data_IF_425235811649
#
_entry.id   IF_425235811649
#
_cell.length_a   1.000
_cell.length_b   1.000
_cell.length_c   1.000
_cell.angle_alpha   90.00
_cell.angle_beta   90.00
_cell.angle_gamma   90.00
#
_symmetry.space_group_name_H-M   'P 1'
#
loop_
_entity.id
_entity.type
_entity.pdbx_description
1 polymer ?
#
# COMPACT_ATOMS: atom_id res chain seq x y z
N UNK A 1 20.42 39.80 -20.05
CA UNK A 1 20.68 38.99 -18.80
C UNK A 1 18.81 39.33 -18.90
N UNK A 2 18.57 38.15 -18.46
CA UNK A 2 17.23 37.35 -17.45
C UNK A 2 16.49 36.89 -18.25
N UNK A 3 16.74 35.43 -18.42
CA UNK A 3 15.49 34.44 -18.11
C UNK A 3 14.92 34.06 -16.66
N UNK A 4 14.11 34.53 -16.69
CA UNK A 4 13.10 34.67 -15.12
C UNK A 4 12.96 33.21 -15.77
N UNK A 5 13.35 32.20 -14.94
CA UNK A 5 12.99 30.73 -14.39
C UNK A 5 11.40 30.39 -13.67
N UNK A 6 10.71 29.95 -14.95
CA UNK A 6 9.30 29.66 -14.54
C UNK A 6 9.48 28.47 -13.15
N UNK A 7 9.18 28.64 -12.31
CA UNK A 7 9.19 28.17 -10.73
C UNK A 7 8.35 27.41 -11.27
N UNK A 8 7.88 25.59 -12.03
CA UNK A 8 7.68 24.87 -12.04
C UNK A 8 6.70 24.69 -10.27
N UNK A 9 5.55 25.20 -9.66
CA UNK A 9 4.66 25.14 -8.62
C UNK A 9 4.79 23.45 -8.88
N UNK A 10 5.81 22.27 -7.77
CA UNK A 10 5.16 21.02 -7.83
C UNK A 10 4.11 21.12 -6.79
N UNK A 11 3.12 20.74 -8.41
CA UNK A 11 2.18 20.52 -7.27
C UNK A 11 1.55 19.36 -5.96
N UNK A 12 1.39 20.19 -4.70
CA UNK A 12 1.18 19.62 -3.82
C UNK A 12 0.45 18.09 -4.34
N UNK A 13 0.77 17.17 -3.58
CA UNK A 13 0.32 15.60 -3.46
C UNK A 13 -0.64 15.57 -2.21
N UNK A 14 -1.51 15.05 -2.48
CA UNK A 14 -2.64 14.50 -1.48
C UNK A 14 -2.53 13.20 -0.96
N UNK A 15 -1.95 13.13 0.56
CA UNK A 15 -1.67 12.05 0.65
C UNK A 15 -2.76 11.06 1.15
N UNK A 16 -3.16 10.04 0.78
CA UNK A 16 -4.35 8.93 1.07
C UNK A 16 -3.65 7.62 1.84
N UNK A 17 -4.66 7.67 2.92
CA UNK A 17 -4.05 6.26 3.78
C UNK A 17 -5.21 5.07 3.58
N UNK A 18 -4.64 4.15 3.06
CA UNK A 18 -5.33 3.07 2.28
C UNK A 18 -4.93 1.66 3.73
N UNK A 19 -5.71 1.38 4.70
CA UNK A 19 -5.34 0.64 5.36
C UNK A 19 -6.12 -0.62 4.90
N UNK A 20 -5.74 -2.05 5.61
CA UNK A 20 -6.24 -3.01 6.12
C UNK A 20 -7.16 -3.36 7.96
N UNK A 21 -8.11 -3.78 7.85
CA UNK A 21 -8.48 -3.65 9.18
C UNK A 21 -9.43 -4.96 9.52
N UNK A 22 -9.35 -5.55 10.19
CA UNK A 22 -10.06 -6.66 11.04
C UNK A 22 -11.12 -6.57 12.28
N UNK A 23 -10.65 -7.92 12.64
CA UNK A 23 -11.14 -7.75 14.51
C UNK A 23 -10.14 -6.82 15.63
N UNK A 24 -9.12 -6.17 14.87
CA UNK A 24 -8.09 -5.54 15.34
C UNK A 24 -7.81 -3.98 15.03
N UNK A 25 -9.10 -3.14 15.22
CA UNK A 25 -9.36 -1.75 14.50
C UNK A 25 -7.93 -0.85 14.63
N UNK A 26 -7.30 -1.07 15.95
CA UNK A 26 -6.32 -0.22 16.51
C UNK A 26 -5.66 0.33 15.45
N UNK A 27 -5.03 -1.34 14.69
CA UNK A 27 -3.82 -0.91 13.43
C UNK A 27 -4.17 0.06 12.60
N UNK A 28 -5.28 0.89 12.10
CA UNK A 28 -5.40 2.00 11.49
C UNK A 28 -5.21 3.17 12.23
N UNK A 29 -5.35 3.46 13.61
CA UNK A 29 -5.15 4.81 14.40
C UNK A 29 -3.63 4.78 14.91
N UNK A 30 -3.16 3.34 15.11
CA UNK A 30 -1.40 2.95 15.51
C UNK A 30 -0.58 3.61 14.11
N UNK A 31 -1.18 3.41 12.65
CA UNK A 31 -0.31 3.33 11.64
C UNK A 31 -0.88 4.86 11.18
N UNK A 32 -1.85 5.90 11.36
CA UNK A 32 -2.15 7.09 11.90
C UNK A 32 -1.02 7.67 12.56
N UNK A 33 -0.82 7.63 13.85
CA UNK A 33 -0.21 8.11 14.34
C UNK A 33 1.09 8.01 13.96
N UNK A 34 1.62 6.92 13.91
CA UNK A 34 2.69 6.96 13.29
C UNK A 34 2.85 7.69 12.30
N UNK A 35 2.37 7.98 11.42
CA UNK A 35 2.65 8.92 9.91
C UNK A 35 1.94 10.28 10.13
N UNK A 36 1.39 10.43 11.07
CA UNK A 36 1.02 12.16 11.37
C UNK A 36 1.77 12.37 12.33
N UNK A 37 1.67 11.92 13.68
CA UNK A 37 2.41 12.45 14.71
C UNK A 37 3.75 12.28 15.28
N UNK A 38 4.20 11.15 14.71
CA UNK A 38 6.16 10.71 14.77
C UNK A 38 6.94 10.69 13.83
N UNK A 39 5.94 10.51 12.66
CA UNK A 39 7.05 10.32 11.53
C UNK A 39 7.81 12.20 11.37
N UNK A 40 8.69 12.64 10.64
CA UNK A 40 9.36 13.60 10.51
C UNK A 40 9.71 13.43 8.56
N UNK A 41 9.34 14.02 7.76
CA UNK A 41 8.52 14.97 7.84
C UNK A 41 6.68 14.38 7.89
N UNK A 42 5.93 15.01 9.12
CA UNK A 42 4.68 14.49 9.11
C UNK A 42 4.36 14.16 7.60
N UNK A 43 3.67 12.76 7.45
CA UNK A 43 2.65 12.84 6.62
C UNK A 43 1.39 12.54 6.94
N UNK A 44 0.07 13.54 6.38
CA UNK A 44 -1.03 13.55 7.07
C UNK A 44 -1.90 13.54 5.89
N UNK A 45 -2.70 12.13 5.99
CA UNK A 45 -3.69 11.85 5.00
C UNK A 45 -4.91 12.81 5.19
N UNK A 46 -5.50 13.01 3.79
CA UNK A 46 -6.49 14.43 3.83
C UNK A 46 -7.65 12.88 4.13
N UNK A 47 -7.50 11.52 3.30
CA UNK A 47 -8.78 10.91 3.45
C UNK A 47 -7.97 9.45 4.44
N UNK A 48 -8.65 8.92 4.90
CA UNK A 48 -8.76 7.34 5.21
C UNK A 48 -9.59 6.49 4.64
N UNK A 49 -9.19 5.33 4.16
CA UNK A 49 -9.71 4.06 3.66
C UNK A 49 -9.39 2.59 4.00
N UNK A 50 -10.74 1.95 4.59
CA UNK A 50 -10.61 1.09 4.93
C UNK A 50 -10.68 -0.21 4.64
N UNK A 51 -10.27 -1.27 4.15
CA UNK A 51 -9.94 -2.29 3.39
C UNK A 51 -10.63 -3.41 4.37
N UNK A 52 -12.03 -3.92 4.41
CA UNK A 52 -12.35 -5.22 5.35
C UNK A 52 -13.36 -5.96 4.69
N UNK A 53 -13.36 -7.18 5.47
CA UNK A 53 -14.43 -8.25 5.43
C UNK A 53 -15.78 -7.78 5.88
N UNK A 54 -16.77 -8.07 5.25
CA UNK A 54 -18.14 -7.80 6.11
C UNK A 54 -18.16 -8.24 7.65
N UNK A 55 -17.60 -9.65 8.24
CA UNK A 55 -17.92 -9.32 9.45
C UNK A 55 -17.27 -8.77 10.44
N UNK A 56 -16.19 -7.83 10.00
CA UNK A 56 -15.57 -7.11 11.27
C UNK A 56 -16.11 -4.97 10.37
N UNK A 57 -16.75 -5.13 9.36
CA UNK A 57 -17.25 -4.02 9.10
C UNK A 57 -18.32 -2.68 9.92
N UNK A 58 -18.85 -3.69 10.70
CA UNK A 58 -19.87 -2.77 12.06
C UNK A 58 -18.55 -2.67 12.73
N UNK A 59 -17.75 -3.42 13.26
CA UNK A 59 -16.74 -3.06 14.44
C UNK A 59 -16.26 -1.91 14.14
N UNK A 60 -15.37 -1.65 12.73
CA UNK A 60 -14.70 -0.77 12.38
C UNK A 60 -15.32 0.18 12.12
N UNK A 61 -16.15 0.54 11.67
CA UNK A 61 -17.40 1.84 11.70
C UNK A 61 -17.52 2.84 12.95
N UNK A 62 -17.87 1.68 13.75
CA UNK A 62 -18.19 2.07 15.10
C UNK A 62 -16.82 2.97 16.00
N UNK A 63 -15.55 2.17 16.18
CA UNK A 63 -14.55 2.14 16.29
C UNK A 63 -13.82 3.30 15.94
N UNK A 64 -13.75 3.68 14.80
CA UNK A 64 -12.83 4.58 13.80
C UNK A 64 -13.24 5.50 13.15
N UNK A 65 -14.52 5.12 12.66
CA UNK A 65 -15.27 6.66 11.69
C UNK A 65 -16.19 7.46 12.52
N UNK A 66 -16.48 8.67 11.85
CA UNK A 66 -17.50 9.71 12.20
C UNK A 66 -16.67 10.31 13.14
N UNK A 67 -17.85 11.72 13.59
CA UNK A 67 -17.20 12.56 14.44
C UNK A 67 -16.94 11.73 16.18
N UNK A 68 -17.00 11.51 16.64
CA UNK A 68 -17.22 10.55 17.70
C UNK A 68 -15.85 9.42 17.66
N UNK A 69 -15.39 8.93 16.45
CA UNK A 69 -14.46 8.08 15.72
C UNK A 69 -13.15 8.10 16.55
N UNK A 70 -12.53 6.54 16.71
CA UNK A 70 -11.09 7.03 17.19
C UNK A 70 -9.96 7.90 16.24
N UNK A 71 -10.33 7.81 15.35
CA UNK A 71 -9.86 8.83 14.05
C UNK A 71 -9.76 10.32 14.02
N UNK A 72 -10.79 10.75 14.43
CA UNK A 72 -11.62 11.66 14.76
C UNK A 72 -10.56 12.60 16.25
N UNK A 73 -10.85 11.37 16.94
CA UNK A 73 -10.11 11.67 17.97
C UNK A 73 -8.56 11.95 18.32
N UNK A 74 -8.63 10.91 17.46
CA UNK A 74 -6.82 10.96 17.60
C UNK A 74 -6.51 12.37 16.50
N UNK A 75 -7.04 12.45 15.51
CA UNK A 75 -6.85 14.22 15.11
C UNK A 75 -7.03 15.32 15.71
N UNK A 76 -8.19 15.10 16.75
CA UNK A 76 -8.07 16.04 17.41
C UNK A 76 -7.12 16.45 18.66
N UNK A 77 -6.44 15.58 19.19
CA UNK A 77 -5.92 15.39 20.06
C UNK A 77 -4.44 15.75 20.17
N UNK A 78 -3.71 15.33 18.33
CA UNK A 78 -2.83 16.35 18.19
C UNK A 78 -2.72 17.59 17.20
N UNK A 79 -3.86 18.08 17.19
CA UNK A 79 -3.86 19.14 16.61
C UNK A 79 -3.83 19.19 15.08
N UNK A 80 -3.95 18.49 14.74
CA UNK A 80 -4.31 17.77 12.89
C UNK A 80 -5.38 18.54 12.50
N UNK A 81 -4.97 19.44 11.12
CA UNK A 81 -6.34 19.96 10.75
C UNK A 81 -8.12 19.10 10.53
N UNK A 82 -8.97 20.06 10.66
CA UNK A 82 -10.05 19.24 10.53
C UNK A 82 -10.44 18.60 9.30
N UNK A 83 -9.85 19.19 8.18
CA UNK A 83 -10.22 18.72 6.69
C UNK A 83 -9.12 17.58 6.57
N UNK A 84 -8.32 16.92 7.76
CA UNK A 84 -7.54 15.86 7.51
C UNK A 84 -8.20 14.41 7.99
N UNK A 85 -7.86 13.00 7.65
CA UNK A 85 -8.26 12.23 7.78
C UNK A 85 -9.66 12.06 8.06
N UNK A 86 -10.04 12.28 6.78
CA UNK A 86 -11.60 12.20 6.80
C UNK A 86 -11.91 10.71 6.40
N UNK A 87 -12.66 9.57 7.84
CA UNK A 87 -13.07 8.69 7.55
C UNK A 87 -14.75 8.47 7.96
N UNK A 88 -15.72 8.36 6.83
CA UNK A 88 -16.65 8.14 6.83
C UNK A 88 -17.14 6.65 6.93
N UNK A 89 -18.53 6.48 6.96
CA UNK A 89 -19.43 5.21 6.72
C UNK A 89 -18.89 4.17 5.55
N UNK A 90 -18.37 5.22 4.27
CA UNK A 90 -18.52 5.17 2.84
C UNK A 90 -17.15 4.85 2.86
N UNK A 91 -15.98 5.11 3.48
CA UNK A 91 -14.80 4.93 3.03
C UNK A 91 -14.55 3.67 4.03
N UNK A 92 -15.27 2.79 4.26
CA UNK A 92 -15.17 1.68 4.57
C UNK A 92 -15.10 0.65 3.79
N UNK A 93 -14.23 0.25 3.16
CA UNK A 93 -15.06 -0.60 2.04
C UNK A 93 -14.96 -2.25 2.33
N UNK A 94 -15.95 -2.68 2.31
CA UNK A 94 -16.19 -4.49 2.42
C UNK A 94 -15.51 -4.72 1.08
N UNK A 95 -14.58 -6.10 1.17
CA UNK A 95 -14.35 -6.44 0.04
C UNK A 95 -15.58 -7.31 -0.86
N UNK A 96 -15.66 -7.12 -2.16
CA UNK A 96 -16.47 -8.48 -2.74
C UNK A 96 -15.96 -9.15 -3.73
N UNK A 97 -16.96 -10.16 -3.81
CA UNK A 97 -16.51 -11.10 -5.10
C UNK A 97 -16.97 -10.62 -6.66
N UNK A 98 -16.37 -11.34 -7.72
CA UNK A 98 -16.02 -10.94 -8.63
C UNK A 98 -17.84 -11.10 -9.17
N UNK A 99 -18.62 -11.43 -8.27
CA UNK A 99 -20.51 -11.83 -8.36
C UNK A 99 -21.11 -10.49 -7.73
N UNK A 100 -20.36 -9.44 -6.73
CA UNK A 100 -20.32 -8.56 -6.22
C UNK A 100 -21.11 -8.37 -4.65
N UNK A 101 -20.52 -9.92 -4.40
CA UNK A 101 -21.19 -10.29 -2.97
C UNK A 101 -20.47 -10.22 -2.02
N UNK A 102 -20.40 -9.34 -0.95
CA UNK A 102 -19.69 -9.02 0.21
C UNK A 102 -19.14 -10.43 1.01
N UNK A 103 -17.52 -10.23 1.08
CA UNK A 103 -16.72 -11.53 1.27
C UNK A 103 -16.58 -11.27 2.97
N UNK A 104 -17.91 -12.14 3.46
CA UNK A 104 -17.50 -12.37 5.19
C UNK A 104 -16.39 -12.32 5.63
N UNK A 105 -15.63 -13.38 5.07
CA UNK A 105 -14.04 -13.67 6.23
C UNK A 105 -13.63 -14.53 4.34
N UNK A 106 -11.84 -14.21 4.45
CA UNK A 106 -11.16 -14.84 3.33
C UNK A 106 -10.67 -16.21 4.18
N UNK A 107 -11.27 -17.10 3.58
CA UNK A 107 -11.07 -18.62 4.27
C UNK A 107 -10.48 -19.86 3.05
N UNK A 108 -11.05 -19.17 1.88
CA UNK A 108 -10.44 -19.98 0.81
C UNK A 108 -9.58 -19.41 -0.39
N UNK A 109 -9.12 -20.65 -1.29
CA UNK A 109 -8.31 -19.67 -2.59
C UNK A 109 -9.27 -18.89 -3.41
N UNK A 110 -10.09 -19.00 -3.69
CA UNK A 110 -11.50 -18.11 -4.05
C UNK A 110 -11.69 -16.69 -3.47
N UNK A 111 -11.74 -16.93 -2.22
CA UNK A 111 -12.06 -15.74 -1.31
C UNK A 111 -11.15 -14.82 -1.46
N UNK A 112 -9.53 -15.46 -1.79
CA UNK A 112 -8.22 -14.59 -1.35
C UNK A 112 -8.33 -14.14 -3.22
N UNK A 113 -8.28 -14.83 -3.97
CA UNK A 113 -8.51 -14.03 -5.51
C UNK A 113 -9.62 -12.91 -5.60
N UNK A 114 -10.64 -13.41 -4.78
CA UNK A 114 -11.96 -12.07 -5.36
C UNK A 114 -11.29 -11.23 -4.21
N UNK A 115 -10.62 -11.22 -2.86
CA UNK A 115 -10.41 -10.15 -2.54
C UNK A 115 -9.37 -9.09 -3.14
N UNK A 116 -8.31 -10.13 -4.09
CA UNK A 116 -7.05 -9.43 -4.26
C UNK A 116 -7.51 -8.70 -5.95
N UNK A 117 -8.37 -8.88 -6.43
CA UNK A 117 -9.66 -8.17 -7.33
C UNK A 117 -9.76 -6.90 -6.83
N UNK A 118 -10.41 -6.78 -5.76
CA UNK A 118 -11.30 -6.18 -5.10
C UNK A 118 -10.33 -4.89 -4.48
N UNK A 119 -8.94 -6.05 -3.94
CA UNK A 119 -7.90 -4.51 -3.76
C UNK A 119 -7.27 -3.96 -4.39
N UNK A 120 -7.01 -4.84 -5.82
CA UNK A 120 -6.42 -3.87 -7.33
C UNK A 120 -7.14 -2.63 -7.49
N UNK A 121 -8.89 -3.30 -7.89
CA UNK A 121 -9.34 -2.26 -8.48
C UNK A 121 -9.81 -1.08 -7.32
N UNK A 122 -9.35 -1.08 -6.52
CA UNK A 122 -9.77 -0.14 -5.61
C UNK A 122 -8.54 0.75 -5.59
N UNK A 123 -7.02 0.55 -5.80
CA UNK A 123 -5.96 1.11 -5.51
C UNK A 123 -6.37 1.77 -7.20
N UNK A 124 -6.16 0.83 -8.52
CA UNK A 124 -6.33 1.54 -9.58
C UNK A 124 -7.65 2.83 -9.70
N UNK A 125 -8.41 2.87 -8.78
CA UNK A 125 -9.44 3.66 -8.97
C UNK A 125 -8.93 4.82 -8.27
N UNK A 126 -8.12 5.18 -6.99
CA UNK A 126 -7.52 5.85 -6.08
C UNK A 126 -6.47 6.42 -7.42
N UNK A 127 -5.94 5.73 -7.69
CA UNK A 127 -4.31 5.78 -8.64
C UNK A 127 -4.78 6.69 -9.62
N UNK A 128 -6.39 6.87 -10.26
CA UNK A 128 -6.61 7.47 -11.69
C UNK A 128 -6.71 9.15 -11.23
N UNK A 129 -6.56 9.47 -9.77
CA UNK A 129 -6.15 10.80 -9.35
C UNK A 129 -4.94 11.82 -9.42
N UNK A 130 -4.30 12.12 -10.66
CA UNK A 130 -2.54 12.13 -10.32
C UNK A 130 -1.76 13.07 -9.16
N UNK A 131 -3.03 13.34 -8.25
CA UNK A 131 -2.90 14.37 -7.02
C UNK A 131 -2.80 13.37 -6.40
N UNK A 132 -3.28 12.24 -5.93
CA UNK A 132 -3.30 11.39 -5.00
C UNK A 132 -2.03 10.46 -4.31
N UNK A 133 -1.25 10.69 -3.84
CA UNK A 133 -0.14 9.51 -2.97
C UNK A 133 -0.40 8.36 -2.22
N UNK A 134 -0.68 7.32 -2.39
CA UNK A 134 -1.00 6.08 -1.92
C UNK A 134 0.04 5.82 -0.38
N UNK A 135 -0.99 5.83 1.04
CA UNK A 135 -0.26 5.63 2.05
C UNK A 135 -0.68 4.37 2.58
N UNK A 136 -0.14 3.45 2.13
CA UNK A 136 -0.77 1.80 2.41
C UNK A 136 -0.34 0.89 3.44
N UNK A 137 -0.59 0.32 4.16
CA UNK A 137 -0.59 -0.22 5.40
C UNK A 137 -1.45 -1.44 5.42
N UNK A 138 -0.21 -2.68 5.14
CA UNK A 138 -0.66 -4.01 5.40
C UNK A 138 -1.02 -4.72 6.97
N UNK A 139 -1.01 -3.81 7.55
CA UNK A 139 -1.54 -4.49 9.10
C UNK A 139 -3.46 -4.97 9.46
N UNK A 140 -3.36 -5.47 9.56
CA UNK A 140 -5.05 -5.86 10.07
C UNK A 140 -5.59 -7.21 9.06
N UNK A 141 -6.83 -7.72 9.33
CA UNK A 141 -7.43 -8.23 8.46
C UNK A 141 -6.61 -9.78 8.25
N UNK A 142 -6.93 -10.55 7.48
CA UNK A 142 -5.99 -11.77 7.04
C UNK A 142 -5.24 -11.70 6.53
N UNK A 143 -3.84 -12.49 7.02
CA UNK A 143 -2.69 -12.36 6.50
C UNK A 143 -2.42 -11.89 5.10
N UNK A 144 -3.29 -12.90 4.46
CA UNK A 144 -2.93 -12.85 2.59
C UNK A 144 -3.57 -11.28 2.52
N UNK A 145 -4.63 -10.79 2.96
CA UNK A 145 -4.65 -9.44 2.26
C UNK A 145 -3.55 -8.34 2.13
N UNK A 146 -2.79 -8.49 3.61
CA UNK A 146 -1.55 -7.90 3.11
C UNK A 146 -0.50 -8.32 2.15
N UNK A 147 -0.33 -10.04 2.03
CA UNK A 147 0.53 -9.80 0.53
C UNK A 147 -0.64 -9.32 -0.54
N UNK A 148 -1.64 -9.33 -0.71
CA UNK A 148 -2.61 -8.96 -2.11
C UNK A 148 -2.73 -7.45 -2.28
N UNK A 149 -2.51 -6.88 -1.06
CA UNK A 149 -2.44 -5.30 -1.03
C UNK A 149 -1.11 -4.71 -1.34
N UNK A 150 0.09 -5.44 -0.94
CA UNK A 150 1.41 -5.17 -1.18
C UNK A 150 1.84 -5.66 -2.50
N UNK A 151 1.61 -6.81 -3.07
CA UNK A 151 1.42 -7.21 -4.56
C UNK A 151 0.13 -5.90 -5.68
N UNK A 152 -0.58 -5.59 -5.11
CA UNK A 152 -1.36 -4.83 -5.94
C UNK A 152 -0.93 -3.78 -5.99
N UNK A 153 -0.57 -2.79 -4.66
CA UNK A 153 0.34 -1.38 -4.81
C UNK A 153 1.51 -1.73 -5.62
N UNK A 154 2.28 -2.88 -5.72
CA UNK A 154 3.44 -3.22 -6.48
C UNK A 154 3.36 -2.57 -8.17
N UNK A 155 2.26 -3.42 -8.76
CA UNK A 155 1.72 -3.18 -10.59
C UNK A 155 0.67 -2.02 -10.45
N UNK A 156 0.92 -0.77 -9.41
CA UNK A 156 0.28 0.43 -9.40
C UNK A 156 1.01 1.85 -9.02
N UNK A 157 1.54 1.18 -8.46
CA UNK A 157 2.61 2.46 -7.46
C UNK A 157 2.93 3.15 -8.24
N UNK A 158 2.91 4.38 -7.73
CA UNK A 158 3.70 5.60 -7.99
C UNK A 158 5.41 5.93 -7.28
N UNK A 159 6.06 7.14 -7.66
CA UNK A 159 7.08 7.86 -7.32
C UNK A 159 7.04 7.87 -5.47
N UNK A 160 5.53 8.49 -5.07
CA UNK A 160 5.34 9.18 -4.41
C UNK A 160 4.65 8.02 -2.83
N UNK A 161 4.16 6.72 -3.57
CA UNK A 161 3.24 5.86 -2.69
C UNK A 161 4.26 5.09 -2.05
N UNK A 162 3.59 4.89 -0.68
CA UNK A 162 4.62 4.19 0.09
C UNK A 162 3.93 2.72 0.87
N UNK A 163 4.15 1.81 1.23
CA UNK A 163 3.88 0.85 1.79
C UNK A 163 4.75 0.17 3.37
N UNK A 164 3.41 0.41 4.37
CA UNK A 164 3.93 0.37 5.81
C UNK A 164 3.58 -1.04 6.02
N UNK A 165 4.37 -0.80 7.32
CA UNK A 165 3.80 -2.56 8.40
C UNK A 165 3.83 -2.04 9.52
N UNK A 166 2.81 -1.30 10.68
CA UNK A 166 2.76 -1.14 12.00
C UNK A 166 3.01 -2.14 13.30
N UNK A 167 3.86 -1.32 13.98
CA UNK A 167 4.62 -2.65 15.10
C UNK A 167 3.98 -2.11 16.67
N UNK A 168 3.53 -2.41 17.46
CA UNK A 168 3.13 -2.32 18.83
C UNK A 168 3.35 -2.84 19.50
N UNK A 169 4.54 -2.62 20.93
CA UNK A 169 4.69 -2.96 21.99
C UNK A 169 4.14 -3.83 22.58
N UNK A 170 4.32 -5.37 23.03
CA UNK A 170 3.63 -5.65 24.13
C UNK A 170 3.80 -4.91 25.11
N UNK A 171 2.77 -4.96 26.10
CA UNK A 171 1.20 -5.46 26.10
C UNK A 171 0.27 -5.01 24.92
N UNK A 172 0.17 -3.65 24.67
CA UNK A 172 -0.57 -2.85 24.01
C UNK A 172 -1.38 -3.59 22.61
N UNK A 173 -0.93 -4.07 21.64
CA UNK A 173 -1.56 -5.66 20.31
C UNK A 173 -2.43 -6.02 21.30
N UNK A 174 -2.42 -6.48 22.64
CA UNK A 174 -3.71 -7.36 23.16
C UNK A 174 -4.60 -6.36 23.97
N UNK A 175 -4.63 -5.14 23.62
CA UNK A 175 -5.54 -4.13 24.53
C UNK A 175 -6.56 -3.94 23.87
N UNK A 176 -7.89 -4.21 23.55
CA UNK A 176 -8.89 -3.50 22.69
C UNK A 176 -9.08 -1.73 23.20
N UNK A 177 -9.05 -1.47 23.90
CA UNK A 177 -9.36 -0.27 23.74
C UNK A 177 -7.85 0.51 23.77
N UNK A 178 -6.73 -0.03 23.31
CA UNK A 178 -5.46 0.69 23.15
C UNK A 178 -5.87 0.83 21.64
N UNK A 179 -5.65 2.14 20.99
CA UNK A 179 -6.07 3.25 19.71
C UNK A 179 -4.50 3.76 19.36
N UNK A 180 -4.40 4.45 19.90
CA UNK A 180 -3.10 5.05 19.53
C UNK A 180 -2.44 5.73 21.09
N UNK A 181 -0.69 6.03 21.69
CA UNK A 181 -0.50 6.77 22.79
C UNK A 181 -1.37 7.90 22.98
N UNK A 182 -2.29 8.18 23.62
CA UNK A 182 -2.66 9.54 24.02
C UNK A 182 -1.48 10.54 24.54
N UNK A 183 -1.98 12.10 24.36
CA UNK A 183 -1.09 12.99 25.56
C UNK A 183 -1.16 12.79 26.63
N UNK A 184 -2.60 12.56 27.20
CA UNK A 184 -2.52 12.22 28.65
C UNK A 184 -2.69 10.86 28.90
N UNK A 185 -1.34 10.35 29.65
CA UNK A 185 -1.50 9.28 30.40
C UNK A 185 -2.87 8.61 30.84
N UNK A 186 -3.21 7.55 30.12
CA UNK A 186 -4.19 6.28 31.16
C UNK A 186 -3.36 5.08 31.40
N UNK A 187 -4.13 4.81 32.32
CA UNK A 187 -3.81 2.90 32.92
C UNK A 187 -5.36 2.15 32.10
N UNK A 188 -4.46 1.12 31.42
CA UNK A 188 -5.39 0.07 31.02
C UNK A 188 -5.22 -1.20 32.23
N UNK A 189 -6.26 -2.50 32.26
CA UNK A 189 -6.13 -3.55 32.64
C UNK A 189 -6.09 -4.75 31.60
N UNK A 190 -4.78 -5.29 31.83
CA UNK A 190 -4.74 -6.66 31.22
C UNK A 190 -4.55 -7.62 31.59
N UNK A 191 -5.66 -9.21 31.95
CA UNK A 191 -4.91 -10.20 32.76
C UNK A 191 -4.94 -9.78 34.32
N UNK A 192 -5.53 -8.95 34.59
CA UNK A 192 -5.58 -8.53 36.03
C UNK A 192 -4.60 -7.60 36.28
N UNK A 193 -3.49 -7.37 35.41
CA UNK A 193 -2.58 -6.81 35.72
C UNK A 193 -2.78 -4.92 35.17
N UNK A 194 -2.19 -3.87 36.14
CA UNK A 194 -2.30 -2.81 35.57
C UNK A 194 -0.88 -2.37 34.31
N UNK A 195 -1.32 -1.70 33.46
CA UNK A 195 -0.63 -1.20 31.98
C UNK A 195 -0.67 0.20 32.10
N UNK A 196 0.41 0.49 31.89
CA UNK A 196 0.50 2.00 32.43
C UNK A 196 0.86 2.60 30.77
N UNK A 197 0.34 3.72 30.34
CA UNK A 197 0.26 4.08 28.83
C UNK A 197 1.70 4.57 28.22
N UNK A 198 1.95 5.16 29.01
CA UNK A 198 3.41 5.86 28.75
C UNK A 198 4.56 4.88 28.00
N UNK A 199 4.30 3.75 28.37
CA UNK A 199 5.11 2.87 27.99
C UNK A 199 4.69 1.73 26.15
N UNK A 200 3.68 2.84 26.41
CA UNK A 200 3.04 2.36 24.24
C UNK A 200 4.41 2.85 23.68
N UNK A 201 4.96 2.23 22.59
CA UNK A 201 5.61 2.41 21.30
C UNK A 201 4.96 1.73 20.10
N UNK A 202 5.03 2.87 19.30
CA UNK A 202 4.55 2.35 17.86
C UNK A 202 5.33 2.47 16.88
N UNK A 203 6.13 1.19 16.12
CA UNK A 203 7.16 1.78 15.75
C UNK A 203 5.98 1.08 13.82
N UNK A 204 7.17 2.12 13.17
CA UNK A 204 6.21 2.39 11.60
C UNK A 204 7.39 1.54 10.61
N UNK A 205 7.24 0.50 10.43
CA UNK A 205 8.37 -0.14 9.22
C UNK A 205 7.87 -0.32 7.32
N UNK A 206 8.31 1.49 6.75
CA UNK A 206 8.15 1.07 5.77
C UNK A 206 8.71 -0.01 4.98
N UNK A 207 7.62 -0.56 4.50
CA UNK A 207 8.27 -2.10 3.76
C UNK A 207 8.78 -1.28 1.95
N UNK A 208 9.89 -2.09 1.40
CA UNK A 208 10.51 -1.51 0.00
C UNK A 208 9.46 -2.43 -0.87
N UNK A 209 9.70 -1.04 -1.94
CA UNK A 209 8.04 -1.06 -3.40
C UNK A 209 9.25 -1.49 -4.76
N UNK A 210 8.81 -2.53 -4.66
CA UNK A 210 9.35 -2.39 -6.57
C UNK A 210 8.45 -2.26 -7.16
N UNK A 211 8.27 -0.80 -7.80
CA UNK A 211 7.55 -0.07 -8.22
C UNK A 211 7.33 -0.15 -10.05
N UNK A 212 6.27 -1.36 -10.20
CA UNK A 212 6.12 -1.87 -11.93
C UNK A 212 4.78 -1.01 -12.29
N UNK A 213 4.18 -0.18 -12.07
CA UNK A 213 3.49 0.54 -12.62
C UNK A 213 3.84 1.19 -13.94
N UNK A 214 4.89 1.77 -14.52
CA UNK A 214 5.47 2.29 -15.41
C UNK A 214 5.35 0.97 -16.33
N UNK A 215 6.04 0.16 -15.75
CA UNK A 215 5.99 -1.47 -16.94
C UNK A 215 4.55 -1.90 -17.21
N UNK A 216 3.48 -1.89 -16.27
CA UNK A 216 2.23 -2.45 -16.23
C UNK A 216 1.30 -1.36 -17.15
N UNK A 217 1.78 -0.27 -17.02
CA UNK A 217 0.98 1.07 -18.37
C UNK A 217 1.95 0.48 -19.78
N UNK A 218 3.32 0.26 -19.86
CA UNK A 218 4.20 0.06 -20.85
C UNK A 218 3.83 -1.55 -21.73
N UNK A 219 3.12 -2.15 -20.98
CA UNK A 219 3.00 -3.57 -21.36
C UNK A 219 1.28 -3.32 -22.40
N UNK A 220 0.17 -1.87 -21.52
CA UNK A 220 -0.83 -1.80 -22.11
C UNK A 220 -1.75 -2.70 -21.29
N UNK A 221 -1.40 -3.10 -20.01
CA UNK A 221 -2.27 -3.98 -19.49
C UNK A 221 -3.39 -2.89 -18.87
N UNK A 222 -4.39 -3.73 -19.20
CA UNK A 222 -5.76 -3.41 -18.22
C UNK A 222 -5.64 -3.16 -16.99
N UNK A 223 -6.72 -2.49 -16.16
CA UNK A 223 -6.33 -2.56 -14.69
C UNK A 223 -7.70 -3.15 -14.93
N UNK A 224 -7.52 -4.12 -13.02
CA UNK A 224 -7.88 -5.48 -12.89
C UNK A 224 -7.11 -6.56 -12.89
N UNK A 225 -7.80 -7.69 -12.49
CA UNK A 225 -6.88 -9.28 -12.94
C UNK A 225 -5.90 -9.15 -12.39
N UNK A 226 -5.44 -9.36 -11.31
CA UNK A 226 -4.39 -8.54 -10.22
C UNK A 226 -3.02 -9.80 -10.78
N UNK A 227 -3.76 -11.21 -10.95
CA UNK A 227 -3.09 -12.41 -11.04
C UNK A 227 -2.87 -12.23 -12.54
N UNK A 228 -3.20 -12.21 -13.12
CA UNK A 228 -3.21 -11.93 -14.92
C UNK A 228 -1.75 -10.94 -15.25
N UNK A 229 -2.10 -9.26 -14.15
CA UNK A 229 -0.88 -8.86 -14.33
C UNK A 229 0.19 -8.93 -14.19
N UNK A 230 0.05 -9.35 -12.98
CA UNK A 230 1.64 -9.86 -12.10
C UNK A 230 2.48 -11.02 -13.01
N UNK A 231 1.47 -12.13 -13.84
CA UNK A 231 2.16 -13.07 -14.66
C UNK A 231 2.53 -12.39 -15.91
N UNK A 232 1.82 -11.30 -15.93
CA UNK A 232 2.28 -10.67 -17.69
C UNK A 232 3.32 -9.89 -17.27
N UNK A 233 3.70 -9.16 -16.16
CA UNK A 233 5.13 -8.08 -15.86
C UNK A 233 6.12 -9.45 -15.77
N UNK A 234 5.84 -10.70 -15.02
CA UNK A 234 7.03 -11.67 -15.16
C UNK A 234 7.35 -11.93 -16.03
N UNK A 235 6.46 -12.42 -17.27
CA UNK A 235 6.81 -12.66 -18.51
C UNK A 235 7.81 -11.52 -19.22
N UNK A 236 6.94 -10.54 -19.18
CA UNK A 236 7.76 -9.16 -19.77
C UNK A 236 9.17 -9.06 -19.25
N UNK A 237 9.16 -9.36 -18.20
CA UNK A 237 10.96 -8.85 -17.53
C UNK A 237 11.55 -10.04 -17.86
N UNK A 238 11.09 -11.33 -17.91
CA UNK A 238 11.68 -12.48 -18.02
C UNK A 238 12.33 -12.04 -19.65
N UNK A 239 11.27 -11.65 -21.16
CA UNK A 239 11.93 -11.74 -22.26
C UNK A 239 12.94 -10.62 -22.18
N UNK A 240 12.91 -9.44 -20.92
CA UNK A 240 13.56 -8.55 -21.28
C UNK A 240 15.13 -8.82 -20.83
N UNK A 241 14.71 -9.31 -20.04
CA UNK A 241 16.19 -10.26 -19.21
C UNK A 241 17.12 -11.15 -20.21
N UNK A 242 16.27 -11.89 -20.68
CA UNK A 242 16.61 -13.16 -22.20
C UNK A 242 17.32 -12.25 -23.32
N UNK A 243 16.82 -11.21 -23.61
CA UNK A 243 17.54 -9.96 -24.53
C UNK A 243 18.13 -9.40 -23.94
N UNK A 244 19.87 -9.79 -24.23
CA UNK A 244 20.46 -10.04 -25.24
C UNK A 244 21.98 -10.80 -24.50
N UNK A 245 22.17 -12.22 -25.07
CA UNK A 245 23.17 -12.56 -24.74
C UNK A 245 23.63 -12.48 -25.99
N UNK A 246 24.57 -11.37 -26.22
CA UNK A 246 26.04 -11.52 -27.19
C UNK A 246 26.81 -12.85 -26.97
N UNK A 247 26.97 -13.70 -27.84
CA UNK A 247 27.75 -14.06 -28.06
C UNK A 247 28.70 -13.91 -29.35
N UNK A 248 30.26 -14.06 -28.96
CA UNK A 248 30.82 -13.92 -30.06
C UNK A 248 32.08 -15.06 -30.26
N UNK A 249 31.65 -15.47 -31.38
CA UNK A 249 32.34 -16.99 -31.93
C UNK A 249 33.74 -16.13 -32.39
N UNK A 250 34.81 -15.87 -31.84
CA UNK A 250 35.71 -15.39 -32.75
C UNK A 250 36.10 -16.35 -33.61
N UNK A 251 36.56 -17.91 -33.92
CA UNK A 251 36.68 -18.81 -34.82
C UNK A 251 36.26 -18.38 -36.41
N UNK A 252 34.58 -18.06 -35.99
CA UNK A 252 34.04 -18.10 -37.11
C UNK A 252 33.89 -16.50 -37.37
N UNK A 253 33.78 -15.66 -36.52
CA UNK A 253 33.25 -14.13 -36.62
C UNK A 253 31.66 -14.15 -36.84
N UNK A 254 31.09 -14.76 -35.90
CA UNK A 254 29.70 -15.20 -35.65
C UNK A 254 29.25 -14.08 -34.43
N UNK A 255 28.34 -13.67 -34.73
CA UNK A 255 27.75 -12.83 -33.50
C UNK A 255 26.24 -13.46 -33.63
N UNK A 256 25.68 -14.25 -32.26
CA UNK A 256 24.35 -14.47 -31.82
C UNK A 256 24.35 -13.45 -30.80
N UNK A 257 22.80 -13.05 -31.04
CA UNK A 257 21.74 -12.21 -30.29
C UNK A 257 20.40 -13.06 -30.12
N UNK A 258 20.37 -13.79 -28.86
CA UNK A 258 18.90 -14.82 -28.81
C UNK A 258 19.46 -15.87 -29.91
N UNK A 259 18.29 -15.91 -31.14
CA UNK A 259 18.39 -16.68 -31.73
C UNK A 259 18.62 -16.34 -33.27
N UNK A 260 19.07 -14.86 -33.33
CA UNK A 260 19.60 -14.59 -34.65
C UNK A 260 21.02 -15.03 -34.56
N UNK A 261 21.52 -15.48 -35.43
CA UNK A 261 22.96 -15.78 -36.23
C UNK A 261 23.73 -14.68 -36.98
N UNK A 262 24.20 -13.66 -36.77
CA UNK A 262 24.81 -13.28 -38.18
C UNK A 262 26.68 -13.18 -38.11
N UNK A 263 27.00 -13.33 -39.31
CA UNK A 263 28.31 -13.61 -39.64
C UNK A 263 28.87 -12.31 -40.18
N UNK A 264 29.96 -11.80 -39.37
CA UNK A 264 30.71 -10.54 -39.77
C UNK A 264 31.57 -10.09 -40.41
N UNK A 265 32.03 -9.36 -41.90
CA UNK A 265 32.85 -9.92 -42.14
C UNK A 265 33.76 -9.41 -41.33
N UNK A 266 35.62 -9.52 -41.49
CA UNK A 266 36.86 -9.49 -40.36
C UNK A 266 36.77 -7.90 -40.16
N UNK A 267 35.89 -6.36 -40.95
CA UNK A 267 36.29 -5.53 -40.83
C UNK A 267 35.23 -4.97 -39.47
N UNK A 268 34.10 -5.91 -39.48
CA UNK A 268 32.49 -5.06 -38.42
C UNK A 268 33.04 -6.41 -37.38
N UNK A 269 33.73 -7.46 -37.45
CA UNK A 269 33.85 -8.16 -36.20
C UNK A 269 35.12 -7.57 -35.43
N UNK A 270 35.89 -7.00 -35.82
CA UNK A 270 37.29 -6.56 -34.84
C UNK A 270 37.17 -5.41 -34.37
N UNK A 271 35.49 -4.34 -34.81
CA UNK A 271 35.66 -2.89 -34.00
C UNK A 271 34.70 -3.26 -32.56
#
# INVERSE_FOLDING_TARGET
MSQIGRRVHAKESIPVAVCLAGFSPAVVTETLYALAVQNRPRIIPKRVIILTTEDACLQIISSLCGPKGAIRRLAAEYGLPEESMICNSSDVIVLRSRTGKPLRDIRSSKDSIDAGEAIAELLDKLNSDPNVELHCSIAGGRKTMGALLALALQLCARPGDRLYHVLVNEPFERIPEFFYPTRKPCVYFLDGRRIDSRKAHIDLAEIPLVRLGDVAESLGLERGDLARRAKAIEIALNEKIQRHCVVLEIPHRLVKVGDIEVRLPPQEFAL
#
